data_IF_519358221331
#
_entry.id   IF_519358221331
#
_cell.length_a   1.000
_cell.length_b   1.000
_cell.length_c   1.000
_cell.angle_alpha   90.00
_cell.angle_beta   90.00
_cell.angle_gamma   90.00
#
_symmetry.space_group_name_H-M   'P 1'
#
loop_
_entity.id
_entity.type
_entity.pdbx_description
1 polymer ?
#
# COMPACT_ATOMS: atom_id res chain seq x y z
N UNK A 1 -18.59 -3.73 -10.41
CA UNK A 1 -17.67 -2.71 -10.83
C UNK A 1 -16.95 -3.38 -9.95
N UNK A 2 -15.50 -2.40 -9.82
CA UNK A 2 -14.19 -2.81 -9.01
C UNK A 2 -14.28 -1.21 -8.32
N UNK A 3 -14.10 -1.61 -7.09
CA UNK A 3 -14.12 -0.58 -5.72
C UNK A 3 -12.61 -0.54 -5.67
N UNK A 4 -11.80 1.03 -6.18
CA UNK A 4 -10.41 0.42 -5.75
C UNK A 4 -10.30 1.16 -4.60
N UNK A 5 -10.95 2.27 -3.55
CA UNK A 5 -10.91 2.22 -2.13
C UNK A 5 -11.08 0.88 -1.21
N UNK A 6 -12.19 -0.06 -2.45
CA UNK A 6 -12.31 -1.62 -1.40
C UNK A 6 -10.67 -2.13 -1.36
N UNK A 7 -9.89 -2.00 -2.42
CA UNK A 7 -8.83 -3.06 -2.66
C UNK A 7 -7.66 -2.08 -2.35
N UNK A 8 -7.57 -0.91 -1.77
CA UNK A 8 -6.60 -0.25 -1.28
C UNK A 8 -6.93 -0.91 0.51
N UNK A 9 -8.54 -0.71 1.06
CA UNK A 9 -8.38 -0.70 2.51
C UNK A 9 -8.01 -2.64 2.31
N UNK A 10 -7.89 -3.44 1.32
CA UNK A 10 -7.55 -4.76 1.14
C UNK A 10 -6.48 -5.17 1.17
N UNK A 11 -5.50 -4.26 1.00
CA UNK A 11 -4.38 -4.03 1.12
C UNK A 11 -3.46 -3.46 2.30
N UNK A 12 -4.40 -2.62 3.14
CA UNK A 12 -4.12 -2.21 4.32
C UNK A 12 -4.32 -3.50 4.84
N UNK A 13 -5.30 -4.45 4.84
CA UNK A 13 -5.30 -5.71 5.83
C UNK A 13 -4.10 -6.68 5.69
N UNK A 14 -3.75 -7.02 4.26
CA UNK A 14 -2.78 -7.90 3.89
C UNK A 14 -1.64 -7.27 4.72
N UNK A 15 -0.89 -5.92 4.34
CA UNK A 15 0.25 -5.13 4.77
C UNK A 15 0.08 -5.86 6.78
N UNK A 16 -1.18 -5.33 7.43
CA UNK A 16 -1.42 -5.47 8.92
C UNK A 16 -0.83 -6.70 9.52
N UNK A 17 -1.87 -7.71 8.41
CA UNK A 17 -1.67 -9.60 8.89
C UNK A 17 -0.35 -9.85 8.80
N UNK A 18 0.26 -8.91 7.38
CA UNK A 18 2.05 -9.63 7.41
C UNK A 18 2.90 -9.41 8.42
N UNK A 19 2.55 -7.70 8.54
CA UNK A 19 3.29 -7.38 10.20
C UNK A 19 3.06 -8.49 10.81
N UNK A 20 1.91 -8.44 11.50
CA UNK A 20 1.57 -9.30 12.94
C UNK A 20 2.64 -10.76 12.89
N UNK A 21 2.52 -11.45 11.47
CA UNK A 21 2.70 -12.52 10.89
C UNK A 21 4.69 -12.66 11.47
N UNK A 22 4.95 -11.30 11.02
CA UNK A 22 6.45 -11.56 11.27
C UNK A 22 6.72 -11.53 12.60
N UNK A 23 6.22 -11.40 13.45
CA UNK A 23 5.69 -11.43 15.29
C UNK A 23 6.66 -10.23 15.70
N UNK A 24 6.30 -9.26 14.96
CA UNK A 24 6.24 -8.12 15.84
C UNK A 24 5.69 -7.44 17.12
N UNK A 25 5.94 -6.88 18.00
CA UNK A 25 5.69 -6.82 19.53
C UNK A 25 4.84 -5.04 19.59
N UNK A 26 5.50 -4.73 18.19
CA UNK A 26 4.91 -2.87 18.34
C UNK A 26 3.91 -2.98 17.65
N UNK A 27 2.84 -1.74 17.75
CA UNK A 27 2.00 -1.14 17.54
C UNK A 27 2.16 -0.63 15.86
N UNK A 28 1.38 -1.04 14.83
CA UNK A 28 1.93 -0.47 13.47
C UNK A 28 0.39 -0.46 13.42
N UNK A 29 -0.43 0.28 12.80
CA UNK A 29 -1.19 0.40 11.72
C UNK A 29 -1.01 0.64 10.49
N UNK A 30 -1.88 0.78 9.68
CA UNK A 30 -2.50 1.00 8.37
C UNK A 30 -3.28 1.70 7.88
N UNK A 31 -3.51 2.64 6.92
CA UNK A 31 -4.49 3.64 6.85
C UNK A 31 -4.42 4.28 5.52
N UNK A 32 -5.73 4.66 5.23
CA UNK A 32 -5.38 5.76 4.23
C UNK A 32 -6.09 6.86 4.19
N UNK A 33 -5.09 7.75 3.47
CA UNK A 33 -5.09 9.10 3.41
C UNK A 33 -6.05 9.68 1.73
N UNK A 34 -7.01 9.95 1.51
CA UNK A 34 -7.22 10.65 0.20
C UNK A 34 -7.24 11.52 -0.33
N UNK A 35 -6.20 11.69 -1.34
CA UNK A 35 -6.24 13.08 -1.90
C UNK A 35 -6.44 12.94 -2.91
N UNK A 36 -6.51 13.94 -4.17
CA UNK A 36 -7.23 14.71 -4.79
C UNK A 36 -6.74 13.10 -6.06
N UNK A 37 -5.75 12.72 -6.17
CA UNK A 37 -5.27 11.93 -7.22
C UNK A 37 -4.85 10.57 -7.16
N UNK A 38 -4.96 10.08 -5.81
CA UNK A 38 -4.05 8.98 -4.81
C UNK A 38 -5.41 8.73 -3.65
N UNK A 39 -5.10 7.35 -3.52
CA UNK A 39 -5.11 6.88 -2.06
C UNK A 39 -3.76 6.77 -1.34
N UNK A 40 -3.49 7.14 -0.56
CA UNK A 40 -2.32 7.17 0.20
C UNK A 40 -1.99 6.10 1.19
N UNK A 41 -1.47 4.96 1.08
CA UNK A 41 -1.16 3.69 2.21
C UNK A 41 -0.22 4.28 3.25
N UNK A 42 -0.84 4.90 4.46
CA UNK A 42 0.05 5.52 5.60
C UNK A 42 0.17 4.18 6.43
N UNK A 43 1.85 4.27 6.56
CA UNK A 43 1.82 3.15 8.06
C UNK A 43 2.08 4.30 9.39
N UNK A 44 1.32 3.68 10.25
CA UNK A 44 1.58 4.35 11.31
C UNK A 44 2.14 3.56 13.28
N UNK A 45 3.07 4.44 13.31
CA UNK A 45 3.70 3.62 14.58
C UNK A 45 3.71 4.72 15.40
N UNK A 46 4.89 5.11 15.63
CA UNK A 46 5.09 6.67 16.60
C UNK A 46 5.28 7.72 15.56
N UNK A 47 5.91 7.05 14.40
CA UNK A 47 5.57 8.43 13.24
C UNK A 47 4.77 7.78 12.26
N UNK A 48 4.23 8.74 11.23
CA UNK A 48 3.42 8.53 9.83
C UNK A 48 4.69 8.24 8.93
N UNK A 49 4.55 7.67 7.75
CA UNK A 49 4.91 7.59 6.33
C UNK A 49 3.85 6.92 5.54
N UNK A 50 4.94 7.07 4.17
CA UNK A 50 3.84 6.82 3.12
C UNK A 50 4.63 5.31 2.36
N UNK A 51 3.70 4.04 2.63
CA UNK A 51 3.88 2.97 2.36
C UNK A 51 3.94 3.29 0.70
N UNK A 52 2.95 3.41 0.43
CA UNK A 52 2.62 3.42 -1.28
C UNK A 52 1.55 4.40 -1.91
N UNK A 53 1.27 4.64 -2.81
CA UNK A 53 0.36 5.19 -3.46
C UNK A 53 -0.26 4.30 -4.76
N UNK A 54 -1.60 4.86 -4.35
CA UNK A 54 -2.55 3.97 -5.74
C UNK A 54 -3.45 5.17 -6.68
N UNK A 55 -3.69 4.68 -7.64
CA UNK A 55 -4.32 5.52 -8.09
C UNK A 55 -5.67 5.56 -8.28
N UNK A 56 -6.56 6.72 -8.07
CA UNK A 56 -7.71 6.82 -7.73
C UNK A 56 -8.92 5.80 -8.76
N UNK A 57 -8.53 6.21 -9.83
CA UNK A 57 -9.03 5.81 -11.12
C UNK A 57 -8.58 4.40 -12.14
N UNK A 58 -7.57 3.98 -11.81
CA UNK A 58 -7.13 2.65 -12.22
C UNK A 58 -6.68 1.89 -11.41
N UNK A 59 -6.25 1.63 -10.06
CA UNK A 59 -5.64 1.04 -9.41
C UNK A 59 -4.15 0.62 -9.36
N UNK A 60 -3.84 1.46 -10.65
CA UNK A 60 -1.69 1.17 -10.31
C UNK A 60 -1.48 1.78 -8.57
N UNK A 61 -0.37 0.81 -8.64
CA UNK A 61 0.19 1.02 -7.28
C UNK A 61 1.63 1.34 -7.00
N UNK A 62 2.19 2.46 -6.54
CA UNK A 62 3.43 3.12 -6.46
C UNK A 62 3.97 2.76 -5.78
N UNK A 63 5.55 2.98 -5.48
CA UNK A 63 6.46 2.99 -4.96
C UNK A 63 6.56 4.58 -4.44
N UNK A 64 6.42 5.08 -2.98
CA UNK A 64 6.18 6.21 -2.33
C UNK A 64 7.42 7.06 -2.77
N UNK A 65 7.82 7.93 -3.27
CA UNK A 65 9.24 8.74 -3.91
C UNK A 65 9.08 9.83 -2.45
N UNK A 66 8.35 10.39 -1.79
CA UNK A 66 7.95 11.01 -1.17
C UNK A 66 6.49 11.20 -0.49
N UNK A 67 6.64 12.07 1.08
CA UNK A 67 5.45 12.20 1.36
C UNK A 67 4.64 12.86 0.53
N UNK A 68 4.81 13.24 -0.32
CA UNK A 68 3.56 14.07 -1.37
C UNK A 68 3.59 13.49 -2.58
N UNK A 69 4.69 12.92 -3.20
CA UNK A 69 4.64 12.17 -4.44
C UNK A 69 5.03 10.82 -4.81
N UNK A 70 4.35 10.05 -5.98
CA UNK A 70 5.01 8.60 -5.88
C UNK A 70 6.05 8.80 -6.33
N UNK A 71 6.71 7.71 -6.64
CA UNK A 71 7.86 7.14 -7.43
C UNK A 71 7.62 6.92 -8.91
N UNK A 72 8.06 7.04 -10.12
CA UNK A 72 8.25 6.78 -11.38
C UNK A 72 7.62 5.37 -11.33
N UNK A 73 6.59 4.72 -12.33
CA UNK A 73 6.80 3.37 -13.14
C UNK A 73 5.89 2.82 -11.86
N UNK A 74 4.66 2.27 -12.36
CA UNK A 74 3.68 1.27 -11.82
C UNK A 74 4.47 -0.02 -11.39
N UNK A 75 4.52 -0.36 -9.84
CA UNK A 75 4.31 -1.47 -9.36
C UNK A 75 3.85 -3.02 -9.50
N UNK A 76 2.58 -2.39 -9.55
CA UNK A 76 1.73 -3.36 -9.25
C UNK A 76 0.13 -3.02 -9.64
N UNK A 77 -0.66 -3.27 -10.63
CA UNK A 77 -2.08 -2.86 -10.35
C UNK A 77 -3.23 -3.36 -9.40
N UNK A 78 -3.61 -2.49 -8.21
CA UNK A 78 -4.69 -3.51 -7.03
C UNK A 78 -5.87 -4.78 -8.30
N UNK A 79 -6.13 -4.16 -8.68
CA UNK A 79 -7.36 -4.54 -9.72
C UNK A 79 -6.87 -5.91 -10.45
N UNK A 80 -5.64 -6.25 -10.88
CA UNK A 80 -5.55 -7.26 -11.63
C UNK A 80 -4.67 -7.99 -10.95
N UNK A 81 -3.63 -7.72 -9.88
CA UNK A 81 -3.06 -8.00 -9.08
C UNK A 81 -3.17 -7.98 -7.79
N UNK A 82 -4.32 -8.29 -6.86
CA UNK A 82 -4.91 -8.38 -5.70
C UNK A 82 -4.27 -9.61 -5.04
N UNK A 83 -4.86 -11.05 -5.56
CA UNK A 83 -4.48 -11.95 -5.52
C UNK A 83 -2.63 -12.31 -5.21
N UNK A 84 -2.16 -11.23 -6.43
CA UNK A 84 -0.57 -11.87 -6.36
C UNK A 84 0.03 -11.05 -5.08
N UNK A 85 -0.73 -9.82 -5.01
CA UNK A 85 -0.20 -9.14 -3.93
C UNK A 85 -0.45 -9.55 -2.30
N UNK A 86 -1.56 -10.32 -2.14
CA UNK A 86 -2.26 -10.85 -0.77
C UNK A 86 -0.24 -11.94 -0.27
N UNK A 87 0.51 -12.70 -1.49
CA UNK A 87 1.51 -13.53 -1.51
C UNK A 87 2.67 -12.33 -1.26
N UNK A 88 2.96 -11.33 -2.05
CA UNK A 88 3.91 -10.98 -2.54
C UNK A 88 4.04 -9.47 -1.40
N UNK A 89 2.95 -8.69 -1.16
CA UNK A 89 2.98 -7.91 -0.80
C UNK A 89 3.62 -7.95 0.95
N UNK A 90 4.32 -6.83 1.38
CA UNK A 90 4.85 -7.06 2.88
C UNK A 90 4.95 -5.33 3.55
N UNK A 91 4.83 -5.75 4.46
CA UNK A 91 4.49 -4.67 5.48
C UNK A 91 6.11 -3.40 5.15
N UNK A 92 6.94 -3.77 5.05
CA UNK A 92 8.33 -3.04 4.86
C UNK A 92 8.54 -2.37 3.45
N UNK A 93 7.75 -2.85 2.51
CA UNK A 93 7.71 -2.46 1.15
C UNK A 93 8.65 -2.64 0.11
N UNK A 94 9.39 -3.94 0.75
CA UNK A 94 10.42 -4.53 -0.12
C UNK A 94 9.83 -4.97 -1.42
N UNK A 95 8.57 -5.01 -1.43
CA UNK A 95 8.09 -5.69 -2.85
C UNK A 95 7.78 -4.31 -3.66
N UNK A 96 7.74 -3.39 -3.63
CA UNK A 96 7.75 -2.60 -4.00
C UNK A 96 8.96 -2.00 -5.22
N UNK A 97 9.93 -2.65 -4.65
CA UNK A 97 11.34 -2.30 -5.06
C UNK A 97 11.90 -3.14 -6.41
N UNK A 98 11.09 -3.92 -6.65
CA UNK A 98 11.44 -4.71 -7.62
C UNK A 98 11.37 -3.86 -8.84
N UNK A 99 12.09 -4.41 -9.89
CA UNK A 99 12.16 -3.65 -11.28
C UNK A 99 13.39 -2.62 -10.85
#
# INVERSE_FOLDING_TARGET
MTNIQELTVQLCGILHDNYYKNGSTLDYSFGIQETRKYYKVIMVNNQRSVHAFVDKNNGDLYKAASWKAPAKGVRYNLVEDIEKLKVMADWSGGYLYRR
#
